data_IF_738968339018
#
_entry.id   IF_738968339018
#
_cell.length_a   1.000
_cell.length_b   1.000
_cell.length_c   1.000
_cell.angle_alpha   90.00
_cell.angle_beta   90.00
_cell.angle_gamma   90.00
#
_symmetry.space_group_name_H-M   'P 1'
#
loop_
_entity.id
_entity.type
_entity.pdbx_description
1 polymer ?
#
# COMPACT_ATOMS: atom_id res chain seq x y z
N UNK A 1 -9.64 8.55 24.80
CA UNK A 1 -9.50 7.17 24.48
C UNK A 1 -7.75 6.53 24.50
N UNK A 2 -8.06 5.44 25.01
CA UNK A 2 -6.60 4.47 24.92
C UNK A 2 -7.16 3.22 24.33
N UNK A 3 -7.62 3.26 23.03
CA UNK A 3 -7.39 2.38 21.91
C UNK A 3 -7.12 2.77 20.52
N UNK A 4 -5.86 1.81 20.28
CA UNK A 4 -5.56 1.85 18.71
C UNK A 4 -6.25 1.44 17.65
N UNK A 5 -5.86 1.73 16.74
CA UNK A 5 -6.10 1.09 15.04
C UNK A 5 -5.55 1.25 14.25
N UNK A 6 -5.04 0.23 13.78
CA UNK A 6 -4.60 0.00 12.75
C UNK A 6 -4.89 -1.18 11.22
N UNK A 7 -4.09 -0.59 10.16
CA UNK A 7 -4.28 -1.57 9.00
C UNK A 7 -3.51 -2.55 8.84
N UNK A 8 -3.34 -3.65 8.00
CA UNK A 8 -2.07 -3.96 8.10
C UNK A 8 -2.66 -5.41 6.52
N UNK A 9 -1.70 -4.91 5.18
CA UNK A 9 -1.79 -5.47 3.90
C UNK A 9 -1.03 -6.80 3.90
N UNK A 10 -1.75 -7.95 4.48
CA UNK A 10 -0.47 -9.47 5.08
C UNK A 10 -0.29 -10.11 3.42
N UNK A 11 1.00 -10.18 3.46
CA UNK A 11 1.23 -11.07 2.40
C UNK A 11 1.84 -12.83 2.72
N UNK A 12 0.98 -13.73 3.23
CA UNK A 12 1.03 -14.72 3.53
C UNK A 12 0.40 -15.85 2.31
N UNK A 13 1.25 -17.61 2.83
CA UNK A 13 0.88 -18.68 2.28
C UNK A 13 -0.53 -18.48 3.46
N UNK A 14 -1.92 -18.66 2.59
CA UNK A 14 -2.67 -19.13 3.24
C UNK A 14 -3.65 -20.16 2.22
N UNK A 15 -4.89 -20.44 2.37
CA UNK A 15 -5.94 -21.41 2.19
C UNK A 15 -6.94 -20.09 0.94
N UNK A 16 -6.75 -19.06 0.87
CA UNK A 16 -6.97 -18.01 0.12
C UNK A 16 -6.23 -17.77 -1.31
N UNK A 17 -4.64 -17.66 -0.85
CA UNK A 17 -3.72 -17.64 -1.70
C UNK A 17 -3.62 -19.13 -2.61
N UNK A 18 -4.02 -20.36 -1.89
CA UNK A 18 -4.27 -21.06 -2.57
C UNK A 18 -4.84 -21.68 -3.63
N UNK A 19 -5.98 -21.15 -3.99
CA UNK A 19 -7.08 -21.26 -4.75
C UNK A 19 -7.01 -19.81 -6.03
N UNK A 20 -5.98 -19.11 -5.45
CA UNK A 20 -6.30 -18.17 -6.87
C UNK A 20 -5.23 -19.19 -7.97
N UNK A 21 -5.85 -18.80 -9.20
CA UNK A 21 -6.19 -19.07 -10.84
C UNK A 21 -5.08 -18.26 -11.43
N UNK A 22 -3.81 -18.33 -11.27
CA UNK A 22 -3.27 -17.32 -12.09
C UNK A 22 -3.23 -17.00 -13.22
N UNK A 23 -3.51 -15.85 -14.01
CA UNK A 23 -4.39 -15.86 -15.33
C UNK A 23 -3.41 -15.55 -16.47
N UNK A 24 -1.50 -15.13 -15.94
CA UNK A 24 -0.88 -15.18 -17.21
C UNK A 24 0.49 -15.65 -16.26
N UNK A 25 1.57 -15.91 -16.73
CA UNK A 25 2.79 -16.55 -16.35
C UNK A 25 3.38 -15.52 -15.09
N UNK A 26 3.07 -13.99 -15.14
CA UNK A 26 3.99 -12.81 -14.26
C UNK A 26 3.00 -13.28 -13.18
N UNK A 27 1.75 -13.52 -13.33
CA UNK A 27 0.81 -13.66 -11.67
C UNK A 27 1.62 -15.55 -11.31
N UNK A 28 1.96 -16.59 -12.15
CA UNK A 28 1.97 -17.28 -11.57
C UNK A 28 3.23 -17.48 -10.82
N UNK A 29 4.31 -16.61 -11.20
CA UNK A 29 6.14 -16.98 -10.46
C UNK A 29 5.23 -15.68 -8.91
N UNK A 30 4.50 -14.44 -9.70
CA UNK A 30 3.94 -13.99 -8.17
C UNK A 30 3.31 -15.07 -7.52
N UNK A 31 2.59 -15.70 -7.53
CA UNK A 31 1.92 -16.80 -6.49
C UNK A 31 2.97 -17.54 -5.79
N UNK A 32 3.74 -18.09 -6.95
CA UNK A 32 5.21 -19.07 -6.38
C UNK A 32 6.12 -18.43 -5.35
N UNK A 33 5.97 -17.11 -5.01
CA UNK A 33 6.82 -16.26 -4.38
C UNK A 33 5.72 -16.19 -2.81
N UNK A 34 4.68 -16.00 -3.21
CA UNK A 34 3.58 -15.35 -2.10
C UNK A 34 3.42 -16.99 -1.27
N UNK A 35 3.21 -17.99 -2.06
CA UNK A 35 3.69 -19.34 -1.39
C UNK A 35 4.83 -19.99 -0.52
N UNK A 36 5.62 -19.48 -0.73
CA UNK A 36 7.12 -19.14 0.31
C UNK A 36 7.17 -18.47 1.74
N UNK A 37 5.72 -17.20 1.20
CA UNK A 37 5.66 -16.38 2.83
C UNK A 37 4.91 -16.97 3.86
N UNK A 38 5.76 -17.58 5.33
CA UNK A 38 5.14 -17.90 6.35
C UNK A 38 3.94 -17.43 7.09
N UNK A 39 2.89 -16.90 7.48
CA UNK A 39 1.97 -16.63 8.13
C UNK A 39 1.93 -16.22 9.43
N UNK A 40 3.34 -16.59 9.94
CA UNK A 40 4.03 -16.44 11.13
C UNK A 40 4.30 -15.31 11.06
N UNK A 41 4.91 -14.59 10.28
CA UNK A 41 5.51 -12.78 9.77
C UNK A 41 4.58 -11.92 10.43
N UNK A 42 3.37 -12.23 9.60
CA UNK A 42 2.00 -11.10 9.94
C UNK A 42 1.56 -11.43 11.11
N UNK A 43 1.37 -12.98 11.90
CA UNK A 43 1.54 -12.74 13.12
C UNK A 43 2.35 -11.81 14.00
N UNK A 44 3.70 -12.60 14.58
CA UNK A 44 4.38 -11.94 15.18
C UNK A 44 4.62 -10.34 14.87
N UNK A 45 4.21 -9.59 13.55
CA UNK A 45 3.77 -8.01 13.17
C UNK A 45 2.51 -7.53 14.54
N UNK A 46 1.55 -8.39 13.84
CA UNK A 46 0.41 -8.10 14.91
C UNK A 46 0.27 -8.43 16.01
N UNK A 47 1.28 -9.53 16.87
CA UNK A 47 1.48 -9.20 18.50
C UNK A 47 2.42 -8.43 18.68
N UNK A 48 2.82 -7.72 17.95
CA UNK A 48 3.74 -6.08 18.20
C UNK A 48 2.57 -5.14 18.25
N UNK A 49 2.31 -4.73 17.70
CA UNK A 49 0.76 -3.74 17.73
C UNK A 49 -0.19 -4.24 18.79
N UNK A 50 -0.08 -5.18 19.34
CA UNK A 50 -1.36 -5.60 20.72
C UNK A 50 -0.14 -5.68 21.51
N UNK A 51 1.29 -5.32 21.67
CA UNK A 51 2.09 -5.00 23.01
C UNK A 51 2.07 -4.03 23.49
N UNK A 52 2.73 -4.04 24.71
CA UNK A 52 2.86 -2.38 25.20
C UNK A 52 3.58 -1.49 24.37
N UNK A 53 4.31 -1.91 23.98
CA UNK A 53 5.38 -1.67 23.08
C UNK A 53 4.57 -0.57 21.81
N UNK A 54 3.10 -0.81 21.39
CA UNK A 54 2.65 -0.49 20.10
C UNK A 54 1.74 0.98 21.06
N UNK A 55 1.85 1.22 22.21
CA UNK A 55 0.99 2.39 22.59
C UNK A 55 0.18 3.32 21.44
N UNK A 56 1.36 3.48 21.26
CA UNK A 56 1.34 4.93 21.05
C UNK A 56 0.49 5.01 19.12
N UNK A 57 1.02 3.41 18.73
CA UNK A 57 1.14 2.99 17.68
C UNK A 57 -0.75 3.47 16.98
N UNK A 58 -1.29 4.63 16.03
CA UNK A 58 -2.75 4.12 15.63
C UNK A 58 -2.52 4.64 14.70
N UNK A 59 -3.70 4.67 13.62
CA UNK A 59 -3.84 5.22 12.19
C UNK A 59 -3.04 4.90 11.42
N UNK A 60 -2.44 3.95 11.16
CA UNK A 60 -1.15 3.11 10.54
C UNK A 60 -1.64 2.54 9.49
N UNK A 61 -1.27 1.87 8.50
CA UNK A 61 -1.04 1.34 7.39
C UNK A 61 0.29 0.40 7.26
N UNK A 62 0.44 -0.52 7.40
CA UNK A 62 1.69 -0.98 7.48
C UNK A 62 1.17 -2.64 6.41
N UNK A 63 2.87 -3.17 5.67
CA UNK A 63 2.24 -4.21 4.76
C UNK A 63 3.72 -4.77 5.39
N UNK A 64 3.23 -6.06 5.20
CA UNK A 64 4.08 -7.45 5.60
C UNK A 64 4.29 -8.68 5.13
N UNK A 65 5.35 -9.05 4.61
CA UNK A 65 5.66 -9.74 3.66
C UNK A 65 7.45 -10.79 3.94
N UNK A 66 6.82 -11.77 4.38
CA UNK A 66 7.94 -12.36 4.69
C UNK A 66 8.59 -11.42 6.14
N UNK A 67 10.18 -11.42 6.22
CA UNK A 67 10.67 -10.60 7.28
C UNK A 67 10.70 -9.02 6.89
N UNK A 68 10.32 -8.67 5.66
CA UNK A 68 10.35 -7.05 5.47
C UNK A 68 8.87 -6.83 6.00
N UNK A 69 8.84 -5.92 6.70
CA UNK A 69 7.60 -4.30 6.86
C UNK A 69 7.67 -3.09 6.59
N UNK A 70 6.59 -2.75 6.05
CA UNK A 70 6.30 -1.71 4.85
C UNK A 70 5.26 -0.54 5.53
N UNK A 71 6.15 0.42 5.65
CA UNK A 71 5.16 1.69 6.44
C UNK A 71 4.08 2.37 4.78
N UNK A 72 3.14 2.28 4.83
CA UNK A 72 1.77 2.74 3.55
C UNK A 72 1.65 4.52 4.17
N UNK A 73 2.09 5.46 3.47
CA UNK A 73 1.11 6.62 3.38
C UNK A 73 -0.17 6.53 3.77
N UNK A 74 -0.64 7.63 4.54
CA UNK A 74 -1.98 8.08 4.12
C UNK A 74 -2.13 9.33 2.99
N UNK A 75 -3.08 9.72 2.28
CA UNK A 75 -2.64 10.80 1.64
C UNK A 75 -3.26 12.19 2.29
N UNK A 76 -2.68 12.67 1.94
CA UNK A 76 -3.12 14.11 2.16
C UNK A 76 -2.74 14.82 0.99
N UNK A 77 -3.52 16.48 0.70
CA UNK A 77 -2.92 17.47 -0.17
C UNK A 77 -1.55 17.49 -0.35
N UNK A 78 -0.76 17.33 -1.39
CA UNK A 78 0.44 17.47 -2.45
C UNK A 78 0.72 18.83 -2.43
N UNK A 79 -0.38 19.45 -3.46
CA UNK A 79 -0.33 20.49 -3.92
C UNK A 79 -1.95 21.18 -4.01
N UNK A 80 -2.08 22.27 -4.29
CA UNK A 80 -3.58 23.02 -4.46
C UNK A 80 -2.83 24.09 -5.26
N UNK A 81 -3.98 24.40 -6.40
CA UNK A 81 -4.27 25.38 -7.42
C UNK A 81 -5.37 25.93 -6.80
N UNK A 82 -5.33 27.13 -7.05
CA UNK A 82 -7.12 28.21 -6.63
C UNK A 82 -7.10 29.19 -7.84
N UNK A 83 -7.95 29.89 -8.05
CA UNK A 83 -8.43 30.37 -8.95
C UNK A 83 -9.35 31.68 -8.11
N UNK A 84 -9.34 32.40 -7.49
CA UNK A 84 -9.74 33.70 -6.65
C UNK A 84 -11.22 34.15 -7.23
N UNK A 85 -11.01 34.68 -8.21
CA UNK A 85 -11.99 36.00 -9.12
C UNK A 85 -13.39 35.42 -9.42
N UNK A 86 -13.07 34.00 -9.91
CA UNK A 86 -14.11 33.14 -10.64
C UNK A 86 -14.01 31.38 -10.71
N UNK A 87 -14.99 30.86 -11.01
CA UNK A 87 -15.04 29.62 -11.52
C UNK A 87 -14.35 29.03 -12.78
N UNK A 88 -13.54 28.27 -12.64
CA UNK A 88 -12.53 27.35 -13.68
C UNK A 88 -13.51 27.16 -15.12
N UNK A 89 -12.84 27.90 -15.94
CA UNK A 89 -13.15 26.88 -17.33
C UNK A 89 -12.49 26.02 -17.44
N UNK A 90 -12.72 25.10 -18.19
CA UNK A 90 -12.81 24.18 -18.42
C UNK A 90 -10.64 23.53 -19.20
N UNK A 91 -10.46 24.74 -19.97
CA UNK A 91 -9.24 24.99 -20.34
C UNK A 91 -8.57 25.70 -19.35
N UNK A 92 -8.65 26.43 -18.69
CA UNK A 92 -7.64 27.01 -17.55
C UNK A 92 -7.78 25.69 -16.72
N UNK A 93 -8.67 25.08 -16.41
CA UNK A 93 -8.25 24.13 -15.44
C UNK A 93 -7.14 23.02 -15.91
N UNK A 94 -7.32 22.75 -17.36
CA UNK A 94 -6.37 21.50 -17.92
C UNK A 94 -5.77 22.54 -18.03
N UNK A 95 -4.71 23.75 -18.07
CA UNK A 95 -3.90 23.95 -17.90
C UNK A 95 -3.44 24.41 -16.72
N UNK A 96 -3.77 24.70 -15.47
CA UNK A 96 -3.05 24.44 -14.21
C UNK A 96 -3.25 23.05 -14.02
N UNK A 97 -3.98 22.10 -14.00
CA UNK A 97 -3.29 20.37 -13.77
C UNK A 97 -2.36 20.31 -15.03
N UNK A 98 -2.04 20.77 -15.85
CA UNK A 98 -0.70 20.32 -16.74
C UNK A 98 0.60 20.63 -16.53
N UNK A 99 0.24 22.13 -15.63
CA UNK A 99 1.56 22.69 -14.89
C UNK A 99 2.03 22.13 -13.83
N UNK A 100 0.84 22.06 -12.74
CA UNK A 100 0.34 21.98 -11.46
C UNK A 100 0.85 20.48 -11.06
N UNK A 101 0.10 19.78 -11.66
CA UNK A 101 -0.21 18.38 -10.99
C UNK A 101 0.09 17.10 -12.33
N UNK A 102 0.65 17.31 -13.21
CA UNK A 102 1.03 16.54 -14.10
C UNK A 102 2.27 15.58 -13.38
N UNK A 103 3.20 15.99 -13.19
CA UNK A 103 4.70 15.75 -12.77
C UNK A 103 4.40 15.21 -11.55
N UNK A 104 3.65 15.54 -10.76
CA UNK A 104 3.23 15.12 -9.02
C UNK A 104 2.45 13.62 -9.38
N UNK A 105 1.53 13.23 -9.92
CA UNK A 105 0.69 12.12 -10.32
C UNK A 105 1.42 10.96 -9.88
N UNK A 106 0.88 10.27 -9.08
CA UNK A 106 0.97 9.21 -8.67
C UNK A 106 0.96 7.95 -10.23
N UNK A 107 2.44 7.17 -10.17
CA UNK A 107 2.20 6.43 -11.79
C UNK A 107 0.89 4.89 -11.26
N UNK A 108 0.77 4.62 -12.31
CA UNK A 108 -0.07 3.36 -12.54
C UNK A 108 0.28 2.26 -12.17
N UNK A 109 1.30 2.02 -11.32
CA UNK A 109 1.95 0.73 -11.23
C UNK A 109 0.90 -0.16 -10.48
N UNK A 110 0.93 -1.38 -10.91
CA UNK A 110 0.57 -2.35 -10.08
C UNK A 110 0.81 -2.90 -8.84
N UNK A 111 0.36 -3.55 -7.96
CA UNK A 111 1.01 -4.11 -6.64
C UNK A 111 2.41 -5.62 -7.31
N UNK A 112 1.84 -5.92 -8.46
CA UNK A 112 2.68 -6.90 -9.16
C UNK A 112 4.09 -6.11 -9.52
N UNK A 113 3.81 -5.08 -9.75
CA UNK A 113 5.04 -3.59 -10.29
C UNK A 113 5.65 -3.83 -8.86
N UNK A 114 5.15 -2.80 -7.83
CA UNK A 114 5.88 -2.33 -6.80
C UNK A 114 6.03 -3.33 -5.88
N UNK A 115 5.57 -4.70 -5.93
CA UNK A 115 5.95 -6.12 -5.18
C UNK A 115 6.87 -6.50 -5.59
N UNK A 116 7.59 -6.30 -6.99
CA UNK A 116 8.24 -7.44 -7.42
C UNK A 116 9.74 -8.16 -7.31
N UNK A 117 10.46 -8.08 -5.84
CA UNK A 117 11.32 -8.61 -5.73
C UNK A 117 11.45 -10.04 -4.90
N UNK A 118 12.25 -10.84 -4.83
CA UNK A 118 11.95 -11.93 -4.21
C UNK A 118 11.98 -11.62 -2.34
N UNK A 119 10.93 -12.17 -1.65
CA UNK A 119 9.99 -12.43 -0.69
C UNK A 119 11.51 -12.83 0.47
N UNK A 120 11.94 -11.97 1.86
CA UNK A 120 13.14 -12.24 2.71
C UNK A 120 12.05 -12.96 3.49
N UNK A 121 12.49 -14.61 3.31
CA UNK A 121 11.65 -15.69 4.04
C UNK A 121 12.82 -15.70 5.35
#
# INVERSE_FOLDING_TARGET
SNVTCNYIAPFAHSRVTDIIEPANDEQAEYKARAMRVSPDHVANFTSYLCSPEALDVTGQVFGVRGREVFLFNQPRPIETITQADKDWSNEELAKAVDNNFREQFTPLETDLEAFNTEPIV
#
